data_IF_907426797866
#
_entry.id   IF_907426797866
#
_cell.length_a   1.000
_cell.length_b   1.000
_cell.length_c   1.000
_cell.angle_alpha   90.00
_cell.angle_beta   90.00
_cell.angle_gamma   90.00
#
_symmetry.space_group_name_H-M   'P 1'
#
loop_
_entity.id
_entity.type
_entity.pdbx_description
1 polymer ?
#
# COMPACT_ATOMS: atom_id res chain seq x y z
N UNK A 1 -15.18 -3.52 29.97
CA UNK A 1 -16.45 -3.81 29.30
C UNK A 1 -16.15 -5.40 28.52
N UNK A 2 -16.61 -6.14 29.11
CA UNK A 2 -16.46 -7.84 28.74
C UNK A 2 -15.99 -7.89 27.39
N UNK A 3 -14.80 -8.38 28.01
CA UNK A 3 -14.07 -9.73 26.98
C UNK A 3 -14.91 -11.03 26.90
N UNK A 4 -16.11 -10.78 27.02
CA UNK A 4 -16.48 -12.76 26.82
C UNK A 4 -17.29 -12.91 25.62
N UNK A 5 -16.99 -12.74 24.08
CA UNK A 5 -16.99 -14.50 23.31
C UNK A 5 -16.02 -14.91 22.64
N UNK A 6 -16.15 -16.40 22.69
CA UNK A 6 -15.74 -16.77 22.74
C UNK A 6 -15.42 -16.86 20.68
N UNK A 7 -14.81 -15.96 20.46
CA UNK A 7 -14.62 -15.67 18.83
C UNK A 7 -13.63 -16.64 18.38
N UNK A 8 -14.36 -17.44 17.72
CA UNK A 8 -14.12 -18.65 17.48
C UNK A 8 -12.32 -18.46 16.32
N UNK A 9 -11.28 -19.66 16.64
CA UNK A 9 -9.91 -18.91 16.58
C UNK A 9 -10.27 -18.65 15.21
N UNK A 10 -8.97 -17.81 15.07
CA UNK A 10 -9.00 -17.49 13.00
C UNK A 10 -7.21 -18.12 13.09
N UNK A 11 -7.27 -19.45 12.07
CA UNK A 11 -6.51 -19.84 11.57
C UNK A 11 -5.74 -19.46 10.39
N UNK A 12 -4.93 -19.12 10.71
CA UNK A 12 -3.44 -18.78 9.19
C UNK A 12 -2.93 -19.68 8.62
N UNK A 13 -3.04 -19.87 7.58
CA UNK A 13 -2.31 -21.40 6.67
C UNK A 13 -1.90 -20.57 5.86
N UNK A 14 -0.37 -21.03 5.76
CA UNK A 14 0.13 -20.31 4.27
C UNK A 14 0.30 -21.64 3.07
N UNK A 15 0.77 -21.47 1.82
CA UNK A 15 0.73 -22.15 0.87
C UNK A 15 1.68 -21.43 -0.27
N UNK A 16 2.07 -22.04 -1.11
CA UNK A 16 3.12 -21.76 -2.16
C UNK A 16 4.30 -20.63 -1.69
N UNK A 17 4.71 -21.02 -0.80
CA UNK A 17 5.87 -19.76 0.04
C UNK A 17 7.29 -20.00 -0.97
N UNK A 18 7.70 -18.81 -1.07
CA UNK A 18 8.81 -18.59 -1.80
C UNK A 18 9.52 -17.71 -1.28
N UNK A 19 10.70 -17.65 -1.26
CA UNK A 19 11.87 -16.69 -0.98
C UNK A 19 12.06 -15.59 -2.26
N UNK A 20 11.86 -14.94 -2.66
CA UNK A 20 12.56 -14.04 -3.91
C UNK A 20 13.74 -12.79 -3.14
N UNK A 21 15.18 -13.71 -3.55
CA UNK A 21 16.10 -12.59 -3.16
C UNK A 21 16.20 -11.18 -4.04
N UNK A 22 15.78 -11.52 -5.43
CA UNK A 22 15.86 -10.16 -6.22
C UNK A 22 15.09 -9.23 -5.90
N UNK A 23 14.12 -9.48 -5.14
CA UNK A 23 13.12 -8.56 -4.79
C UNK A 23 13.31 -8.22 -2.91
N UNK A 24 14.06 -9.22 -2.79
CA UNK A 24 14.26 -8.72 -1.14
C UNK A 24 12.95 -9.08 -0.12
N UNK A 25 11.95 -10.31 -0.67
CA UNK A 25 11.17 -10.51 0.27
C UNK A 25 10.76 -11.89 -0.30
N UNK A 26 9.75 -12.28 0.90
CA UNK A 26 9.28 -12.94 1.03
C UNK A 26 7.35 -13.37 0.65
N UNK A 27 7.36 -14.43 -0.62
CA UNK A 27 5.90 -14.38 -0.74
C UNK A 27 5.35 -15.36 -0.71
N UNK A 28 3.91 -15.52 -0.71
CA UNK A 28 2.90 -16.61 -0.27
C UNK A 28 1.68 -16.22 -0.26
N UNK A 29 0.74 -17.48 -0.84
CA UNK A 29 -1.04 -17.17 -0.32
C UNK A 29 -0.99 -18.03 0.97
N UNK A 30 -2.33 -16.22 0.92
CA UNK A 30 -2.60 -16.66 2.56
C UNK A 30 -3.71 -17.32 2.40
N UNK A 31 -4.13 -18.30 3.35
CA UNK A 31 -5.76 -18.40 3.50
C UNK A 31 -5.98 -18.56 5.19
N UNK A 32 -6.86 -17.71 5.02
CA UNK A 32 -7.57 -17.56 6.51
C UNK A 32 -8.85 -18.25 6.93
N UNK A 33 -8.83 -19.29 7.63
CA UNK A 33 -9.59 -19.81 8.22
C UNK A 33 -10.35 -19.00 9.74
N UNK A 34 -11.46 -18.50 9.55
CA UNK A 34 -12.38 -18.21 10.17
C UNK A 34 -14.10 -18.60 10.41
N UNK A 35 -14.12 -19.52 10.98
CA UNK A 35 -15.57 -19.96 10.99
C UNK A 35 -16.16 -19.25 12.40
N UNK A 36 -17.79 -18.93 11.66
CA UNK A 36 -18.60 -18.47 12.45
C UNK A 36 -18.30 -16.98 12.99
N UNK A 37 -16.67 -16.43 12.23
CA UNK A 37 -16.25 -15.02 12.69
C UNK A 37 -16.58 -14.26 11.13
N UNK A 38 -16.87 -13.12 11.46
CA UNK A 38 -16.62 -11.99 10.44
C UNK A 38 -15.19 -12.07 9.38
N UNK A 39 -15.28 -11.40 8.45
CA UNK A 39 -13.97 -10.98 7.69
C UNK A 39 -12.95 -10.59 9.00
N UNK A 40 -11.46 -11.04 8.61
CA UNK A 40 -10.20 -10.60 9.32
C UNK A 40 -9.95 -9.39 8.90
N UNK A 41 -9.98 -8.35 9.80
CA UNK A 41 -8.74 -7.45 9.28
C UNK A 41 -7.65 -7.18 9.11
N UNK A 42 -7.34 -6.46 8.22
CA UNK A 42 -5.65 -7.05 7.56
C UNK A 42 -4.72 -5.94 8.86
N UNK A 43 -4.77 -5.51 9.67
CA UNK A 43 -4.31 -5.14 10.85
C UNK A 43 -3.89 -6.40 11.40
N UNK A 44 -4.77 -7.44 11.70
CA UNK A 44 -4.77 -8.40 12.77
C UNK A 44 -3.82 -9.39 11.77
N UNK A 45 -4.01 -9.40 10.34
CA UNK A 45 -3.52 -10.71 9.95
C UNK A 45 -1.99 -10.17 9.96
N UNK A 46 -1.54 -8.66 10.10
CA UNK A 46 0.04 -8.79 9.81
C UNK A 46 0.29 -8.42 11.08
N UNK A 47 -0.42 -8.46 12.44
CA UNK A 47 -0.02 -8.73 13.53
C UNK A 47 0.54 -10.31 14.21
N UNK A 48 -0.29 -11.10 13.24
CA UNK A 48 -0.23 -12.42 13.59
C UNK A 48 0.94 -13.02 12.57
N UNK A 49 0.77 -12.33 11.33
CA UNK A 49 2.18 -13.12 10.28
C UNK A 49 3.48 -12.58 11.25
N UNK A 50 3.67 -11.18 11.84
CA UNK A 50 4.80 -10.43 12.02
C UNK A 50 4.71 -11.81 13.49
N UNK A 51 4.01 -12.10 14.36
CA UNK A 51 4.53 -13.07 15.34
C UNK A 51 4.95 -14.25 14.79
N UNK A 52 4.41 -14.89 13.91
CA UNK A 52 4.52 -16.18 13.12
C UNK A 52 5.76 -16.37 12.44
N UNK A 53 6.50 -15.35 11.85
CA UNK A 53 7.77 -15.20 10.78
C UNK A 53 8.64 -14.45 11.93
N UNK A 54 8.25 -14.00 13.12
CA UNK A 54 9.95 -13.25 13.78
C UNK A 54 9.57 -11.62 13.04
N UNK A 55 9.12 -11.04 12.67
CA UNK A 55 9.03 -9.79 11.83
C UNK A 55 9.08 -8.98 13.19
N UNK A 56 10.34 -8.04 12.93
CA UNK A 56 10.23 -7.05 14.17
C UNK A 56 9.28 -5.59 13.76
N UNK A 57 8.79 -5.28 12.38
CA UNK A 57 8.39 -4.44 11.76
C UNK A 57 6.83 -4.63 11.34
N UNK A 58 6.02 -4.46 11.48
CA UNK A 58 4.80 -4.96 10.76
C UNK A 58 4.44 -3.98 9.82
N UNK A 59 5.18 -3.12 9.40
CA UNK A 59 5.51 -2.13 8.18
C UNK A 59 5.95 -2.88 6.66
N UNK A 60 6.76 -3.57 6.77
CA UNK A 60 7.14 -4.89 6.18
C UNK A 60 6.76 -5.76 5.52
N UNK A 61 4.91 -5.59 6.42
CA UNK A 61 4.17 -6.97 5.78
C UNK A 61 3.39 -6.30 5.17
N UNK A 62 2.56 -7.10 3.93
CA UNK A 62 1.77 -6.18 2.71
C UNK A 62 0.82 -7.63 2.45
N UNK A 63 -0.47 -7.37 2.80
CA UNK A 63 -1.38 -8.41 2.68
C UNK A 63 -2.51 -7.45 2.14
N UNK A 64 -2.56 -8.17 0.41
CA UNK A 64 -3.50 -7.96 -0.56
C UNK A 64 -4.56 -9.02 -1.28
N UNK A 65 -5.05 -8.58 -2.04
CA UNK A 65 -5.88 -9.04 -2.99
C UNK A 65 -6.66 -10.67 -2.19
N UNK A 66 -7.58 -10.02 -0.99
CA UNK A 66 -8.36 -10.89 -0.32
C UNK A 66 -9.79 -11.51 -1.28
N UNK A 67 -10.07 -12.33 -1.46
CA UNK A 67 -10.79 -12.82 -1.59
C UNK A 67 -11.99 -13.56 -0.79
N UNK A 68 -13.12 -13.64 -0.12
CA UNK A 68 -14.01 -14.43 0.61
C UNK A 68 -14.48 -15.53 -0.43
N UNK A 69 -14.64 -16.65 0.23
CA UNK A 69 -15.24 -18.03 -0.53
C UNK A 69 -16.72 -17.81 -0.37
N UNK A 70 -17.28 -18.68 -1.37
CA UNK A 70 -18.70 -18.58 -1.20
C UNK A 70 -19.41 -19.41 -0.43
N UNK A 71 -20.35 -19.02 0.42
CA UNK A 71 -20.48 -20.23 1.83
C UNK A 71 -19.89 -19.39 3.23
N UNK A 72 -18.68 -18.16 3.03
CA UNK A 72 -17.89 -18.10 4.34
C UNK A 72 -16.80 -19.09 5.22
N UNK A 73 -16.58 -18.46 6.15
CA UNK A 73 -15.42 -18.93 6.59
C UNK A 73 -14.25 -18.67 6.45
N UNK A 74 -14.13 -18.80 4.80
CA UNK A 74 -12.44 -18.83 4.46
C UNK A 74 -12.36 -17.87 3.73
N UNK A 75 -11.46 -17.20 3.58
CA UNK A 75 -10.72 -16.24 2.64
C UNK A 75 -9.51 -16.51 2.41
N UNK A 76 -8.95 -16.32 0.81
CA UNK A 76 -7.49 -16.50 0.17
C UNK A 76 -7.03 -15.03 0.06
N UNK A 77 -5.88 -15.11 -0.13
CA UNK A 77 -4.81 -13.47 -0.58
C UNK A 77 -3.69 -13.96 -0.41
N UNK A 78 -2.86 -12.66 -0.50
CA UNK A 78 -1.53 -12.93 -0.88
C UNK A 78 -0.61 -11.79 0.31
N UNK A 79 0.45 -12.64 0.57
CA UNK A 79 1.25 -11.87 1.32
C UNK A 79 2.60 -11.87 1.19
N UNK A 80 3.28 -10.74 1.33
CA UNK A 80 4.41 -10.25 0.82
C UNK A 80 5.17 -9.78 2.50
N UNK A 81 6.13 -10.45 2.74
CA UNK A 81 7.13 -10.14 3.94
C UNK A 81 8.41 -9.42 3.27
N UNK A 82 8.56 -8.22 3.59
CA UNK A 82 10.22 -7.77 3.21
C UNK A 82 11.12 -7.79 4.06
N UNK A 83 12.22 -7.58 3.18
CA UNK A 83 13.37 -7.73 4.94
C UNK A 83 13.32 -6.38 5.50
N UNK A 84 13.61 -5.63 4.55
CA UNK A 84 13.55 -4.01 5.01
C UNK A 84 12.95 -2.96 4.38
N UNK A 85 12.21 -2.02 4.97
CA UNK A 85 11.17 -1.43 4.61
C UNK A 85 11.49 -0.32 3.30
N UNK A 86 13.03 -0.17 3.25
CA UNK A 86 13.53 0.72 2.03
C UNK A 86 13.15 -0.18 0.65
N UNK A 87 13.29 -1.39 0.97
CA UNK A 87 12.93 -2.47 -0.32
C UNK A 87 11.32 -2.81 -0.23
N UNK A 88 10.85 -2.34 0.50
CA UNK A 88 9.69 -2.33 0.15
C UNK A 88 8.88 -1.29 -0.40
N UNK A 89 9.68 0.20 -0.17
CA UNK A 89 8.89 1.43 -1.24
C UNK A 89 9.18 1.22 -2.41
N UNK A 90 10.77 1.14 -2.55
CA UNK A 90 10.94 0.45 -4.06
C UNK A 90 10.09 -0.48 -4.67
N UNK A 91 9.76 -1.51 -4.47
CA UNK A 91 9.31 -2.18 -5.30
C UNK A 91 7.75 -2.45 -4.99
N UNK A 92 7.08 -2.08 -3.68
CA UNK A 92 5.46 -1.92 -3.67
C UNK A 92 4.91 -0.64 -4.93
N UNK A 93 4.06 -1.35 -5.44
CA UNK A 93 2.89 -0.04 -6.17
C UNK A 93 2.70 0.84 -5.71
N UNK A 94 2.54 2.21 -5.91
CA UNK A 94 2.30 3.25 -4.60
C UNK A 94 1.13 2.91 -4.12
N UNK A 95 -0.31 2.56 -4.63
CA UNK A 95 -1.52 2.48 -4.51
C UNK A 95 -1.68 1.55 -3.07
N UNK A 96 -0.75 0.70 -2.86
CA UNK A 96 -0.48 -0.33 -1.88
C UNK A 96 0.05 1.08 -0.39
N UNK A 97 1.55 1.13 -0.60
CA UNK A 97 2.01 2.13 0.06
C UNK A 97 1.28 3.36 0.49
N UNK A 98 -0.15 4.07 -0.38
CA UNK A 98 -0.77 5.02 -0.07
C UNK A 98 -1.84 4.41 1.33
N UNK A 99 -2.40 2.67 1.01
CA UNK A 99 -3.06 2.15 2.12
C UNK A 99 -2.58 2.11 3.20
N UNK A 100 -0.85 1.89 3.44
CA UNK A 100 -0.54 1.39 4.41
C UNK A 100 0.22 2.41 5.34
N UNK A 101 -0.44 3.78 4.70
CA UNK A 101 0.18 4.93 5.48
C UNK A 101 1.72 5.40 4.82
N UNK A 102 2.08 4.98 4.58
CA UNK A 102 3.85 5.18 4.15
C UNK A 102 4.11 5.75 2.69
N UNK A 103 3.20 6.68 2.00
CA UNK A 103 3.19 7.56 1.33
C UNK A 103 2.09 7.99 0.73
N UNK A 104 1.92 9.52 0.53
CA UNK A 104 0.55 10.58 0.42
C UNK A 104 0.39 10.42 -1.09
N UNK A 105 -1.46 10.67 -0.91
CA UNK A 105 -2.22 10.35 -2.11
C UNK A 105 -1.57 12.05 -2.67
N UNK A 106 -1.27 12.05 -4.24
CA UNK A 106 -1.37 13.17 -5.15
C UNK A 106 -2.63 12.72 -5.60
N UNK A 107 -3.09 14.01 -5.33
CA UNK A 107 -4.65 13.98 -6.06
C UNK A 107 -4.26 15.42 -7.14
N UNK A 108 -4.54 14.78 -8.46
CA UNK A 108 -4.07 15.87 -9.62
C UNK A 108 -5.30 15.42 -10.43
N UNK A 109 -5.99 16.05 -11.40
CA UNK A 109 -7.38 16.01 -12.43
C UNK A 109 -6.16 15.70 -13.54
N UNK A 110 -6.68 14.40 -14.29
CA UNK A 110 -5.57 14.12 -15.69
C UNK A 110 -5.98 15.18 -16.70
N UNK A 111 -7.11 15.76 -16.85
CA UNK A 111 -7.56 17.19 -17.74
C UNK A 111 -6.89 18.05 -17.56
N UNK A 112 -6.61 18.67 -16.36
CA UNK A 112 -5.69 20.00 -16.34
C UNK A 112 -4.37 19.45 -16.52
N UNK A 113 -4.16 18.62 -16.23
CA UNK A 113 -2.22 17.63 -16.37
C UNK A 113 -2.18 17.99 -18.19
N UNK A 114 -3.17 17.29 -18.74
CA UNK A 114 -3.22 17.52 -20.42
C UNK A 114 -3.45 18.45 -20.72
N UNK A 115 -4.39 19.36 -20.44
CA UNK A 115 -4.39 21.00 -20.81
C UNK A 115 -3.22 21.84 -20.64
N UNK A 116 -2.78 21.29 -19.50
CA UNK A 116 -1.32 22.11 -19.31
C UNK A 116 -0.35 22.00 -19.73
N UNK A 117 0.00 20.66 -20.35
CA UNK A 117 0.65 20.00 -21.48
C UNK A 117 1.06 20.37 -22.42
N UNK A 118 -0.90 20.73 -23.52
CA UNK A 118 -0.89 21.46 -24.40
C UNK A 118 -0.81 22.40 -24.85
N UNK A 119 -1.08 23.65 -23.37
CA UNK A 119 -0.95 25.06 -23.27
C UNK A 119 0.63 25.49 -23.53
N UNK A 120 1.67 24.29 -22.58
CA UNK A 120 3.20 24.66 -22.83
C UNK A 120 3.80 24.38 -23.88
N UNK A 121 2.86 23.03 -24.84
CA UNK A 121 3.63 23.00 -26.36
C UNK A 121 3.71 24.41 -27.41
N UNK A 122 2.17 25.26 -26.81
CA UNK A 122 2.22 26.49 -27.69
C UNK A 122 3.62 27.51 -27.48
N UNK A 123 3.85 27.52 -26.11
CA UNK A 123 5.11 28.59 -25.85
C UNK A 123 6.12 28.49 -26.66
N UNK A 124 7.11 29.50 -26.88
CA UNK A 124 8.33 28.96 -27.32
C UNK A 124 9.48 30.42 -26.80
N UNK A 125 10.37 29.93 -26.54
CA UNK A 125 11.87 30.55 -26.54
C UNK A 125 11.75 31.38 -25.07
N UNK A 126 12.23 32.47 -25.17
CA UNK A 126 11.72 33.27 -23.66
C UNK A 126 10.76 33.14 -22.94
N UNK A 127 9.42 33.25 -23.57
CA UNK A 127 8.35 33.42 -23.05
C UNK A 127 7.63 31.96 -22.32
N UNK A 128 8.43 30.99 -22.70
CA UNK A 128 8.05 29.66 -22.13
C UNK A 128 9.35 29.85 -20.61
N UNK A 129 10.83 29.66 -20.69
CA UNK A 129 11.56 30.27 -19.83
C UNK A 129 10.59 31.07 -18.88
N UNK A 130 9.88 31.89 -18.54
CA UNK A 130 9.24 33.24 -18.15
C UNK A 130 8.26 32.29 -17.33
N UNK A 131 7.66 31.71 -18.04
CA UNK A 131 5.99 31.32 -17.79
C UNK A 131 6.07 30.17 -16.55
N UNK A 132 7.45 29.16 -16.98
CA UNK A 132 8.10 27.81 -15.78
C UNK A 132 8.54 28.74 -14.65
N UNK A 133 9.34 29.86 -14.66
CA UNK A 133 9.76 30.70 -13.81
C UNK A 133 8.92 31.54 -12.76
N UNK A 134 8.39 31.98 -13.35
CA UNK A 134 6.74 32.34 -12.82
C UNK A 134 5.80 31.23 -11.68
N UNK A 135 5.94 30.52 -12.59
CA UNK A 135 5.31 28.83 -11.85
C UNK A 135 6.01 28.64 -10.37
N UNK A 136 7.22 28.42 -10.40
CA UNK A 136 8.10 28.46 -9.57
C UNK A 136 8.54 28.84 -8.59
N UNK A 137 8.17 30.66 -8.81
CA UNK A 137 8.55 31.52 -7.71
C UNK A 137 7.07 31.77 -6.96
N UNK A 138 5.41 31.67 -7.72
CA UNK A 138 4.09 30.85 -6.97
C UNK A 138 4.32 29.97 -6.08
N UNK A 139 4.99 28.98 -6.22
CA UNK A 139 4.89 27.81 -5.73
C UNK A 139 5.83 27.48 -4.47
N UNK A 140 6.93 28.57 -4.41
CA UNK A 140 8.11 28.89 -3.43
C UNK A 140 7.06 29.92 -2.18
N UNK A 141 6.54 30.55 -2.87
CA UNK A 141 5.41 31.72 -1.77
C UNK A 141 4.71 31.29 -1.39
N UNK A 142 4.02 30.15 -1.48
CA UNK A 142 2.68 29.42 -1.23
C UNK A 142 3.05 28.58 -0.20
N UNK A 143 4.31 27.91 -0.40
CA UNK A 143 5.03 26.98 0.99
C UNK A 143 5.47 28.04 1.70
N UNK A 144 6.14 29.18 1.76
CA UNK A 144 6.46 30.09 2.79
C UNK A 144 5.00 30.52 3.94
N UNK A 145 4.07 30.77 2.99
CA UNK A 145 2.69 31.36 4.05
C UNK A 145 1.92 30.13 4.48
N UNK A 146 2.12 29.05 4.50
CA UNK A 146 2.11 27.82 5.39
C UNK A 146 2.55 27.49 6.46
#
# INVERSE_FOLDING_TARGET
>A
MADSKAAAAVTLRTRKFMTNRLLSRKQFVLEVIHPGRANVSKAELKERLAKLYEVKESNCIFVFKFRTHFGGGKSTGFGLIYDNLEAAKKFEPKYRLIRNGLATKVEKSRKQMKERKNRAKKIRGVKKVRSNHKMLKMHMSKLILV
#
